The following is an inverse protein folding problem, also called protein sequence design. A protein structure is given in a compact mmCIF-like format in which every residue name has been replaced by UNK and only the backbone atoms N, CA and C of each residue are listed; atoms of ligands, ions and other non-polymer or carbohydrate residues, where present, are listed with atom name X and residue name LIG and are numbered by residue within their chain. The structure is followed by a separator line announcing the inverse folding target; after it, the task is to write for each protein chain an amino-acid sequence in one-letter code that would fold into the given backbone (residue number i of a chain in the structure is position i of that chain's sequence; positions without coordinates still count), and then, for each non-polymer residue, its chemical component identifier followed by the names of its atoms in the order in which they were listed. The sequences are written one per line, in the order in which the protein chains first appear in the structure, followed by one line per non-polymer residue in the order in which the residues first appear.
data_IF_576333880033
#
_entry.id   IF_576333880033
#
_cell.length_a   1.000
_cell.length_b   1.000
_cell.length_c   1.000
_cell.angle_alpha   90.00
_cell.angle_beta   90.00
_cell.angle_gamma   90.00
#
_symmetry.space_group_name_H-M   'P 1'
#
loop_
_entity.id
_entity.type
_entity.pdbx_description
1 polymer ?
#
# COMPACT_ATOMS: atom_id res chain seq x y z
N UNK A 1 -20.95 -39.29 51.80
CA UNK A 1 -21.23 -38.03 51.20
C UNK A 1 -20.47 -36.99 50.53
N UNK A 2 -20.00 -36.92 49.47
CA UNK A 2 -18.98 -36.48 48.18
C UNK A 2 -19.29 -34.70 48.38
N UNK A 3 -18.07 -34.15 48.78
CA UNK A 3 -18.54 -32.87 48.61
C UNK A 3 -17.99 -32.24 47.17
N UNK A 4 -18.25 -31.95 46.31
CA UNK A 4 -17.85 -31.73 44.98
C UNK A 4 -17.11 -30.18 44.91
N UNK A 5 -16.12 -29.38 45.21
CA UNK A 5 -15.53 -28.26 44.86
C UNK A 5 -15.52 -27.92 43.83
N UNK A 6 -16.55 -26.89 43.30
CA UNK A 6 -16.14 -25.94 41.73
C UNK A 6 -15.13 -25.36 42.02
N UNK A 7 -14.10 -25.67 40.73
CA UNK A 7 -12.96 -24.58 40.83
C UNK A 7 -13.39 -23.63 39.67
N UNK A 8 -14.01 -22.78 40.35
CA UNK A 8 -14.55 -21.32 38.93
C UNK A 8 -12.91 -20.64 38.25
N UNK A 9 -12.57 -20.97 37.02
CA UNK A 9 -11.62 -20.73 36.65
C UNK A 9 -12.02 -19.23 35.65
N UNK A 10 -11.27 -18.46 36.66
CA UNK A 10 -11.36 -17.34 35.51
C UNK A 10 -10.41 -16.76 34.50
N UNK A 11 -11.38 -17.18 33.27
CA UNK A 11 -10.64 -16.90 31.82
C UNK A 11 -10.76 -15.20 31.90
N UNK A 12 -9.12 -14.75 31.98
CA UNK A 12 -8.83 -13.64 31.97
C UNK A 12 -8.72 -12.90 30.61
N UNK A 13 -9.87 -12.60 30.08
CA UNK A 13 -10.13 -11.87 28.77
C UNK A 13 -9.07 -10.93 28.53
N UNK A 14 -7.92 -11.09 28.03
CA UNK A 14 -6.95 -10.26 27.20
C UNK A 14 -7.97 -9.36 26.15
N UNK A 15 -7.77 -7.90 26.32
CA UNK A 15 -8.62 -6.97 25.40
C UNK A 15 -7.39 -6.93 24.66
N UNK A 16 -7.01 -7.69 23.49
CA UNK A 16 -6.31 -7.46 22.20
C UNK A 16 -6.72 -6.18 21.79
N UNK A 17 -5.63 -4.77 22.23
CA UNK A 17 -5.59 -3.38 21.98
C UNK A 17 -5.65 -3.57 20.47
N UNK A 18 -6.30 -3.59 19.53
CA UNK A 18 -5.99 -3.56 17.82
C UNK A 18 -5.47 -2.06 17.88
N UNK A 19 -4.08 -2.16 18.09
CA UNK A 19 -3.43 -1.08 17.42
C UNK A 19 -2.93 -0.86 16.07
N UNK A 20 -3.96 0.55 15.64
CA UNK A 20 -3.82 0.65 14.19
C UNK A 20 -2.35 1.10 13.81
N UNK A 21 -2.02 0.23 13.21
CA UNK A 21 -0.15 0.38 12.75
C UNK A 21 -0.26 1.22 11.42
N UNK A 22 0.42 1.89 11.87
CA UNK A 22 0.98 2.60 10.59
C UNK A 22 2.33 2.23 9.61
N UNK A 23 1.89 1.96 8.92
CA UNK A 23 3.22 1.11 7.67
C UNK A 23 3.46 2.11 6.72
N UNK A 24 5.01 1.54 6.65
CA UNK A 24 5.38 2.74 4.97
C UNK A 24 4.70 1.19 4.24
N UNK A 25 4.48 2.17 2.99
CA UNK A 25 4.32 0.79 2.33
C UNK A 25 4.03 1.87 0.83
N UNK A 26 4.47 0.65 -0.35
CA UNK A 26 4.67 1.18 -1.98
C UNK A 26 3.50 1.22 -2.34
N UNK A 27 3.42 2.12 -3.33
CA UNK A 27 1.76 1.92 -5.00
C UNK A 27 2.87 1.08 -5.63
N UNK A 28 2.27 0.18 -5.94
CA UNK A 28 2.84 -0.56 -7.02
C UNK A 28 2.02 -0.61 -8.31
N UNK A 29 0.81 -0.36 -8.24
CA UNK A 29 -0.14 0.23 -9.27
C UNK A 29 -1.34 0.62 -8.82
N UNK A 30 -1.58 1.66 -9.78
CA UNK A 30 -2.79 2.34 -9.61
C UNK A 30 -3.67 2.49 -10.99
N UNK A 31 -4.88 2.85 -10.90
CA UNK A 31 -5.96 2.56 -11.83
C UNK A 31 -6.92 3.60 -11.21
N UNK A 32 -7.45 4.39 -12.20
CA UNK A 32 -8.73 5.50 -11.85
C UNK A 32 -9.89 5.36 -12.89
N UNK A 33 -11.51 4.98 -11.81
CA UNK A 33 -12.27 5.24 -13.63
C UNK A 33 -13.56 5.53 -12.64
N UNK A 34 -14.52 6.54 -13.07
CA UNK A 34 -15.42 6.74 -13.05
C UNK A 34 -16.77 5.88 -12.78
N UNK A 35 -17.11 5.00 -13.95
CA UNK A 35 -17.69 3.95 -14.06
C UNK A 35 -17.08 2.28 -14.05
N UNK A 36 -18.09 1.30 -13.43
CA UNK A 36 -17.47 0.25 -13.12
C UNK A 36 -16.39 -0.49 -14.21
N UNK A 37 -15.44 -0.71 -13.71
CA UNK A 37 -13.85 -1.47 -14.48
C UNK A 37 -13.09 -2.74 -13.71
N UNK A 38 -13.15 -3.57 -14.09
CA UNK A 38 -12.54 -4.41 -13.94
C UNK A 38 -10.95 -4.52 -13.72
N UNK A 39 -10.32 -4.52 -12.31
CA UNK A 39 -9.61 -4.63 -11.61
C UNK A 39 -7.98 -5.68 -11.57
N UNK A 40 -7.30 -5.77 -12.03
CA UNK A 40 -6.17 -7.47 -11.71
C UNK A 40 -4.94 -6.62 -10.98
N UNK A 41 -4.69 -7.30 -10.12
CA UNK A 41 -2.85 -7.00 -9.55
C UNK A 41 -2.43 -7.52 -10.74
N UNK A 42 -1.28 -6.66 -11.49
CA UNK A 42 -0.58 -7.35 -12.44
C UNK A 42 0.99 -7.43 -11.36
N UNK A 43 1.56 -8.27 -12.51
CA UNK A 43 3.25 -8.70 -11.83
C UNK A 43 4.14 -7.35 -11.74
N UNK A 44 4.52 -7.67 -11.17
CA UNK A 44 5.51 -6.47 -10.72
C UNK A 44 7.25 -7.15 -11.18
N UNK A 45 8.04 -6.48 -11.60
CA UNK A 45 9.97 -6.38 -11.57
C UNK A 45 10.20 -5.57 -10.73
N UNK A 46 11.19 -5.30 -9.28
CA UNK A 46 11.60 -4.40 -8.66
C UNK A 46 13.02 -5.15 -9.62
N UNK A 47 14.20 -4.25 -10.02
CA UNK A 47 15.27 -4.40 -10.09
C UNK A 47 15.93 -3.11 -8.83
N UNK A 48 17.03 -3.63 -8.06
CA UNK A 48 18.28 -3.00 -7.47
C UNK A 48 19.34 -2.99 -7.62
N UNK A 49 20.13 -2.18 -8.83
CA UNK A 49 21.44 -2.28 -8.84
C UNK A 49 22.55 -1.73 -8.32
N UNK A 50 23.54 -1.92 -7.44
CA UNK A 50 24.80 -1.37 -7.37
C UNK A 50 26.21 -1.47 -8.14
N UNK A 51 26.47 -0.53 -8.69
CA UNK A 51 27.87 -0.94 -9.49
C UNK A 51 29.10 0.31 -8.75
N UNK A 52 30.34 -0.31 -8.71
CA UNK A 52 31.48 0.35 -8.59
C UNK A 52 32.48 0.58 -10.34
N UNK A 53 32.86 2.02 -10.20
CA UNK A 53 33.97 2.40 -11.52
C UNK A 53 35.08 2.90 -10.74
N UNK A 54 36.56 1.82 -10.68
CA UNK A 54 37.73 2.46 -10.65
C UNK A 54 38.26 2.49 -11.51
N UNK A 55 38.71 4.01 -11.66
CA UNK A 55 39.57 4.58 -12.83
C UNK A 55 40.68 5.37 -12.48
N UNK A 56 42.01 4.80 -13.27
CA UNK A 56 43.41 5.35 -12.84
C UNK A 56 44.23 5.57 -14.05
N UNK A 57 44.75 6.90 -13.90
CA UNK A 57 45.29 7.47 -15.43
C UNK A 57 47.13 6.82 -15.14
N UNK A 58 47.66 6.34 -16.28
CA UNK A 58 49.49 6.36 -15.45
C UNK A 58 49.54 6.82 -16.95
N UNK A 59 50.31 8.12 -17.41
CA UNK A 59 50.74 8.44 -18.69
C UNK A 59 49.75 8.91 -19.46
N UNK A 60 49.70 8.38 -20.94
CA UNK A 60 48.69 8.62 -21.48
C UNK A 60 47.82 7.69 -22.02
N UNK A 61 47.81 6.58 -20.73
CA UNK A 61 46.90 5.28 -20.94
C UNK A 61 45.80 5.66 -19.28
N UNK A 62 44.43 5.32 -19.27
CA UNK A 62 43.74 5.24 -18.81
C UNK A 62 43.14 3.87 -18.89
N UNK A 63 42.93 3.63 -17.59
CA UNK A 63 42.37 2.10 -17.61
C UNK A 63 41.00 2.24 -16.57
N UNK A 64 39.71 1.50 -16.46
CA UNK A 64 38.68 1.59 -15.98
C UNK A 64 38.65 0.15 -15.97
N UNK A 65 38.42 -0.20 -14.58
CA UNK A 65 37.49 -1.68 -14.16
C UNK A 65 36.32 -1.11 -13.40
N UNK A 66 35.04 -1.69 -13.86
CA UNK A 66 33.94 -1.71 -13.53
C UNK A 66 33.04 -3.02 -13.03
N UNK A 67 32.73 -2.80 -11.87
CA UNK A 67 31.88 -4.13 -11.15
C UNK A 67 30.61 -3.61 -11.17
N UNK A 68 29.33 -4.49 -11.54
CA UNK A 68 28.06 -4.14 -11.06
C UNK A 68 27.30 -5.59 -10.59
N UNK A 69 26.70 -5.23 -9.89
CA UNK A 69 25.78 -6.20 -9.53
C UNK A 69 24.05 -5.70 -9.65
N UNK A 70 22.98 -6.68 -10.38
CA UNK A 70 21.76 -6.10 -10.01
C UNK A 70 21.16 -7.32 -9.71
N UNK A 71 20.30 -7.39 -8.55
CA UNK A 71 19.37 -8.26 -8.11
C UNK A 71 17.87 -7.57 -8.64
N UNK A 72 16.90 -8.79 -9.06
CA UNK A 72 15.45 -8.44 -9.43
C UNK A 72 14.91 -9.07 -8.80
N UNK A 73 13.86 -8.80 -8.40
CA UNK A 73 12.78 -9.49 -8.07
C UNK A 73 11.70 -9.23 -8.79
N UNK A 74 10.96 -10.29 -9.00
CA UNK A 74 9.84 -11.02 -9.91
C UNK A 74 8.35 -10.77 -9.19
N UNK A 75 7.36 -10.75 -9.44
CA UNK A 75 6.51 -10.93 -8.77
C UNK A 75 4.99 -11.72 -9.93
N UNK A 76 4.42 -12.63 -9.29
CA UNK A 76 3.52 -12.80 -10.83
C UNK A 76 2.14 -12.19 -10.61
N UNK A 77 1.78 -12.01 -12.01
CA UNK A 77 0.44 -11.48 -11.81
C UNK A 77 -0.57 -12.39 -11.18
N UNK A 78 -1.46 -11.94 -10.46
CA UNK A 78 -2.63 -12.11 -9.78
C UNK A 78 -3.83 -12.75 -10.67
N UNK A 79 -4.86 -13.91 -10.69
CA UNK A 79 -5.35 -14.38 -11.11
C UNK A 79 -7.19 -13.95 -10.73
N UNK A 80 -7.02 -12.57 -9.36
CA UNK A 80 -8.22 -12.54 -8.92
C UNK A 80 -8.28 -11.33 -9.71
N UNK A 81 -9.66 -11.03 -9.98
CA UNK A 81 -9.98 -9.79 -10.62
C UNK A 81 -11.14 -9.13 -9.56
N UNK A 82 -11.25 -7.84 -9.47
CA UNK A 82 -12.02 -7.24 -8.48
C UNK A 82 -13.10 -6.15 -9.52
N UNK A 83 -14.36 -6.25 -9.02
CA UNK A 83 -15.09 -5.21 -9.93
C UNK A 83 -15.31 -3.91 -8.96
N UNK A 84 -14.86 -3.02 -9.22
CA UNK A 84 -14.68 -1.62 -8.70
C UNK A 84 -14.71 -0.37 -9.66
N UNK A 85 -15.01 0.58 -8.76
CA UNK A 85 -15.09 1.93 -9.64
C UNK A 85 -14.51 2.71 -8.71
N UNK A 86 -13.91 3.93 -9.26
CA UNK A 86 -13.08 5.31 -8.24
C UNK A 86 -11.95 4.97 -8.43
N UNK A 87 -10.95 5.56 -7.58
CA UNK A 87 -9.64 5.69 -7.36
C UNK A 87 -9.44 3.64 -6.67
N UNK A 88 -8.33 2.85 -7.08
CA UNK A 88 -8.07 1.47 -6.72
C UNK A 88 -6.52 1.89 -6.83
N UNK A 89 -6.00 1.06 -6.00
CA UNK A 89 -4.64 1.06 -5.56
C UNK A 89 -3.95 -0.38 -4.98
N UNK A 90 -2.76 -1.25 -5.63
CA UNK A 90 -2.11 -1.72 -5.00
C UNK A 90 -1.09 -1.62 -4.21
N UNK A 91 -0.55 -1.50 -3.03
CA UNK A 91 0.22 -1.22 -2.10
C UNK A 91 0.94 -2.37 -1.62
N UNK A 92 1.91 -2.15 -1.98
CA UNK A 92 3.17 -3.66 -1.41
C UNK A 92 3.05 -3.24 0.25
N UNK A 93 2.97 -3.89 1.12
CA UNK A 93 3.42 -3.96 2.22
C UNK A 93 4.75 -4.07 2.51
N UNK A 94 5.54 -3.93 3.70
CA UNK A 94 6.61 -4.06 4.40
C UNK A 94 7.45 -5.39 4.18
N UNK A 95 6.50 -6.28 4.37
CA UNK A 95 6.71 -8.13 4.58
C UNK A 95 6.41 -9.00 3.39
N UNK A 96 6.18 -7.99 1.87
CA UNK A 96 6.09 -8.55 0.89
C UNK A 96 4.42 -8.66 0.37
N UNK A 97 3.96 -8.64 1.00
CA UNK A 97 1.95 -8.92 0.92
C UNK A 97 1.35 -7.72 0.01
N UNK A 98 0.65 -8.24 -0.98
CA UNK A 98 -0.05 -6.68 -1.60
C UNK A 98 -1.48 -6.71 -0.95
N UNK A 99 -1.44 -5.15 -0.88
CA UNK A 99 -3.21 -4.77 -0.30
C UNK A 99 -3.42 -4.55 -1.35
N UNK A 100 -5.17 -4.66 -1.53
CA UNK A 100 -5.69 -3.66 -2.73
C UNK A 100 -6.78 -2.87 -2.10
N UNK A 101 -6.75 -1.99 -2.49
CA UNK A 101 -7.44 -0.67 -1.84
C UNK A 101 -8.11 -0.05 -2.66
N UNK A 102 -9.76 0.46 -2.49
CA UNK A 102 -10.58 1.19 -3.51
C UNK A 102 -11.18 2.05 -2.52
N UNK A 103 -10.86 3.89 -3.19
CA UNK A 103 -11.87 4.49 -3.14
C UNK A 103 -13.11 4.97 -3.74
N UNK A 104 -14.01 4.79 -3.66
CA UNK A 104 -15.60 5.30 -4.60
C UNK A 104 -15.51 6.66 -4.12
N UNK A 105 -16.15 7.12 -5.31
CA UNK A 105 -16.61 8.22 -5.08
C UNK A 105 -17.44 9.15 -3.96
N UNK A 106 -17.30 9.96 -2.90
CA UNK A 106 -18.04 10.18 -1.84
C UNK A 106 -18.86 11.10 -1.98
N UNK A 107 -20.45 10.55 -1.96
CA UNK A 107 -21.26 11.92 -1.58
C UNK A 107 -21.15 13.00 -1.10
N UNK A 108 -20.92 14.41 -1.51
CA UNK A 108 -20.28 15.60 -0.32
C UNK A 108 -22.17 16.21 -0.19
N UNK A 109 -22.43 15.88 0.94
CA UNK A 109 -23.43 16.60 1.27
C UNK A 109 -23.68 18.05 1.04
N UNK A 110 -22.55 18.81 1.48
CA UNK A 110 -22.26 20.08 1.64
C UNK A 110 -22.37 21.28 0.97
N UNK A 111 -22.65 20.93 -0.33
CA UNK A 111 -22.25 21.50 -1.39
C UNK A 111 -24.02 21.23 -2.89
N UNK A 112 -24.90 20.55 -2.46
CA UNK A 112 -26.14 19.98 -2.75
C UNK A 112 -26.86 21.08 -3.75
N UNK A 113 -26.53 21.37 -3.88
CA UNK A 113 -27.83 22.00 -4.88
C UNK A 113 -28.26 20.48 -5.66
N UNK A 114 -29.46 20.63 -6.84
CA UNK A 114 -30.43 19.44 -6.91
C UNK A 114 -29.63 18.64 -8.29
N UNK A 115 -28.48 19.00 -8.09
CA UNK A 115 -27.49 17.35 -9.23
C UNK A 115 -26.64 16.91 -8.45
N UNK A 116 -26.47 16.95 -7.04
CA UNK A 116 -25.57 15.96 -6.54
C UNK A 116 -24.41 16.06 -6.55
N UNK A 117 -23.41 16.63 -5.72
CA UNK A 117 -21.83 17.21 -5.51
C UNK A 117 -21.36 15.63 -5.16
N UNK A 118 -20.35 15.08 -6.15
CA UNK A 118 -19.80 13.98 -6.06
C UNK A 118 -18.47 14.70 -5.83
N UNK A 119 -17.46 14.22 -4.79
CA UNK A 119 -15.81 14.02 -4.43
C UNK A 119 -15.07 13.08 -5.23
N UNK A 120 -14.23 13.71 -6.11
CA UNK A 120 -13.29 12.57 -6.40
C UNK A 120 -12.65 12.19 -5.19
N UNK A 121 -12.27 10.99 -4.97
CA UNK A 121 -10.88 10.58 -4.15
C UNK A 121 -9.71 11.53 -4.45
N UNK A 122 -9.27 12.06 -3.10
CA UNK A 122 -7.47 12.44 -3.57
C UNK A 122 -6.49 11.53 -4.16
N UNK A 123 -5.88 11.64 -4.61
CA UNK A 123 -5.09 10.66 -5.10
C UNK A 123 -3.40 11.26 -4.81
N UNK A 124 -2.54 10.32 -4.32
CA UNK A 124 -1.39 10.54 -3.59
C UNK A 124 -0.55 10.20 -5.57
N UNK A 125 0.49 11.38 -5.79
CA UNK A 125 1.15 11.49 -6.70
C UNK A 125 2.42 10.42 -6.46
N UNK A 126 2.55 10.24 -5.27
CA UNK A 126 3.87 9.93 -4.47
C UNK A 126 3.60 8.16 -4.56
N UNK A 127 4.94 7.66 -4.34
CA UNK A 127 4.87 5.72 -5.15
C UNK A 127 5.17 5.67 -3.14
N UNK A 128 6.05 6.35 -2.36
CA UNK A 128 5.99 6.04 -1.67
C UNK A 128 5.06 6.42 -0.18
N UNK A 129 4.63 6.17 0.57
CA UNK A 129 3.43 6.52 1.66
C UNK A 129 3.55 6.01 2.91
N UNK A 130 2.53 6.22 3.55
CA UNK A 130 2.24 5.74 4.99
C UNK A 130 0.54 5.50 5.12
N UNK A 131 0.43 4.16 5.24
CA UNK A 131 -0.76 3.71 5.27
C UNK A 131 -1.23 3.26 7.00
N UNK A 132 -2.44 3.18 7.08
CA UNK A 132 -3.17 3.11 8.50
C UNK A 132 -4.31 2.16 8.20
N UNK A 133 -3.70 0.67 8.76
CA UNK A 133 -4.75 -0.03 8.86
C UNK A 133 -6.20 -0.48 9.91
N UNK A 134 -7.38 -0.25 9.33
CA UNK A 134 -7.95 -0.37 10.34
C UNK A 134 -9.25 -0.99 9.75
N UNK A 135 -9.20 -2.05 10.63
CA UNK A 135 -10.43 -3.30 10.28
C UNK A 135 -10.95 -3.69 8.48
N UNK A 136 -11.40 -2.89 7.92
CA UNK A 136 -12.38 -3.13 6.55
C UNK A 136 -11.53 -1.72 5.65
N UNK A 137 -10.89 -0.45 6.34
CA UNK A 137 -10.51 0.31 6.21
C UNK A 137 -9.10 0.92 6.11
N UNK A 138 -8.28 1.26 5.00
CA UNK A 138 -6.92 1.41 5.13
C UNK A 138 -6.94 3.22 4.74
N UNK A 139 -6.45 3.78 5.89
CA UNK A 139 -5.92 4.98 5.91
C UNK A 139 -4.34 5.62 5.14
N UNK A 140 -4.81 6.17 3.49
CA UNK A 140 -3.35 6.43 3.18
C UNK A 140 -3.07 8.31 3.78
N UNK A 141 -1.80 7.93 3.56
CA UNK A 141 -1.40 9.35 4.30
C UNK A 141 -0.14 10.06 3.30
N UNK A 142 0.37 10.67 3.22
CA UNK A 142 1.33 10.92 1.63
C UNK A 142 1.60 12.93 1.86
N UNK A 143 2.84 13.18 1.61
CA UNK A 143 3.11 14.74 1.46
C UNK A 143 2.98 15.12 -0.05
N UNK A 144 2.01 16.27 0.64
CA UNK A 144 1.53 17.14 -1.18
C UNK A 144 2.57 17.87 -1.19
N UNK A 145 3.66 18.58 -0.26
CA UNK A 145 4.17 19.60 -0.31
C UNK A 145 5.74 19.23 -1.00
N UNK A 146 6.53 19.83 -2.01
CA UNK A 146 7.84 19.46 -2.22
C UNK A 146 8.42 19.42 -0.68
N UNK A 147 8.51 20.29 0.06
CA UNK A 147 8.75 20.50 1.51
C UNK A 147 8.74 19.04 2.44
N UNK A 148 7.60 18.33 2.08
CA UNK A 148 7.19 17.08 2.25
C UNK A 148 6.32 17.36 3.86
N UNK A 149 6.37 18.82 4.58
CA UNK A 149 5.60 19.32 5.56
C UNK A 149 4.46 19.09 5.66
N UNK A 150 3.43 19.44 4.39
CA UNK A 150 2.15 19.16 4.20
C UNK A 150 1.78 17.68 4.33
N UNK A 151 1.08 16.83 4.43
CA UNK A 151 0.52 15.60 4.75
C UNK A 151 -0.53 15.54 4.39
N UNK A 152 -1.63 15.48 3.11
CA UNK A 152 -3.06 14.94 3.23
C UNK A 152 -2.93 13.45 3.43
N UNK A 153 -4.60 12.85 3.72
CA UNK A 153 -4.91 11.61 3.86
C UNK A 153 -6.30 11.45 3.76
N UNK A 154 -6.59 10.55 3.02
CA UNK A 154 -7.68 9.77 2.16
C UNK A 154 -7.89 8.13 2.99
N UNK A 155 -9.24 8.10 3.16
CA UNK A 155 -9.73 6.67 3.41
C UNK A 155 -10.25 6.12 2.81
N UNK A 156 -9.59 4.51 2.27
CA UNK A 156 -9.76 3.62 1.21
C UNK A 156 -10.62 2.64 1.99
N UNK A 157 -11.38 1.67 1.17
CA UNK A 157 -11.97 0.13 1.99
C UNK A 157 -11.13 -0.79 1.02
N UNK A 158 -10.52 -2.02 1.87
CA UNK A 158 -9.57 -2.71 1.78
C UNK A 158 -10.27 -3.93 1.10
N UNK A 159 -10.20 -4.16 -0.18
CA UNK A 159 -10.94 -5.28 -1.29
C UNK A 159 -10.40 -6.43 -0.65
N UNK A 160 -8.84 -6.74 -0.72
CA UNK A 160 -8.13 -8.07 -0.16
C UNK A 160 -6.75 -7.77 0.12
N UNK A 161 -6.08 -8.67 1.02
CA UNK A 161 -5.00 -8.50 0.68
C UNK A 161 -4.53 -10.20 0.48
N UNK A 162 -3.19 -9.91 -0.62
CA UNK A 162 -2.56 -10.75 -1.39
C UNK A 162 -1.10 -11.45 -0.56
N UNK A 163 -1.11 -13.12 -0.33
CA UNK A 163 0.24 -13.38 -0.02
C UNK A 163 1.53 -12.85 -0.95
N UNK A 164 2.79 -12.73 0.09
CA UNK A 164 4.04 -12.52 -0.52
C UNK A 164 3.81 -13.87 -1.78
N UNK A 165 4.78 -13.77 -3.19
CA UNK A 165 5.13 -15.06 -3.71
C UNK A 165 7.08 -14.73 -3.33
#
# INVERSE_FOLDING_TARGET
MRKLGVLVGIFVLCPVAVSAQLLNVKIIQRQNGETQYTYQVAGHSTSTGSGNANCYSSGDTVNCNSSSSTNTSTTAPQMISYSVAGATYSLLLPDGRVAVVNCTSKFAEHFAGPAGNKRSCRMPIVDKLQAEFKGKNAKLIWPVSLDGKKMESETYTILGILPAS
#
